data_IF_215704615547
#
_entry.id   IF_215704615547
#
_cell.length_a   1.000
_cell.length_b   1.000
_cell.length_c   1.000
_cell.angle_alpha   90.00
_cell.angle_beta   90.00
_cell.angle_gamma   90.00
#
_symmetry.space_group_name_H-M   'P 1'
#
loop_
_entity.id
_entity.type
_entity.pdbx_description
1 polymer ?
#
# COMPACT_ATOMS: atom_id res chain seq x y z
N UNK A 1 1.31 7.27 -8.05
CA UNK A 1 0.06 7.05 -7.07
C UNK A 1 0.66 6.73 -5.61
N UNK A 2 -0.27 6.97 -4.72
CA UNK A 2 0.00 6.76 -3.30
C UNK A 2 -1.17 6.52 -2.74
N UNK A 3 -0.75 5.35 -1.30
CA UNK A 3 -2.05 4.71 -0.18
C UNK A 3 -1.61 5.18 0.95
N UNK A 4 -2.25 6.00 1.42
CA UNK A 4 -2.11 6.61 2.63
C UNK A 4 -3.31 5.94 3.70
N UNK A 5 -2.38 5.75 5.18
CA UNK A 5 -3.44 4.74 5.87
C UNK A 5 -3.45 5.64 7.21
N UNK A 6 -4.16 5.36 8.28
CA UNK A 6 -4.04 5.85 9.42
C UNK A 6 -4.51 4.68 10.12
N UNK A 7 -4.47 4.83 11.42
CA UNK A 7 -4.88 3.57 12.65
C UNK A 7 -4.53 3.36 13.84
N UNK A 8 -5.40 4.00 14.68
CA UNK A 8 -4.79 4.36 15.94
C UNK A 8 -5.67 3.02 16.74
N UNK A 9 -5.06 2.29 17.95
CA UNK A 9 -3.48 1.54 17.85
C UNK A 9 -3.57 0.78 17.07
N UNK A 10 -3.84 -0.41 15.74
CA UNK A 10 -4.09 -1.13 15.46
C UNK A 10 -3.47 -1.34 13.88
N UNK A 11 -3.29 -2.25 13.13
CA UNK A 11 -2.84 -2.33 11.57
C UNK A 11 -4.02 -2.57 10.63
N UNK A 12 -3.09 -2.07 8.93
CA UNK A 12 -3.70 -2.07 7.89
C UNK A 12 -3.14 -3.41 7.22
N UNK A 13 -3.49 -4.07 6.87
CA UNK A 13 -3.18 -5.04 5.64
C UNK A 13 -3.38 -4.56 4.24
N UNK A 14 -2.28 -4.90 3.52
CA UNK A 14 -2.50 -4.22 1.51
C UNK A 14 -1.82 -5.36 1.41
N UNK A 15 -2.70 -5.42 0.27
CA UNK A 15 -1.92 -6.88 -0.95
C UNK A 15 -2.62 -6.71 -2.20
N UNK A 16 -2.30 -7.32 -3.27
CA UNK A 16 -2.53 -7.42 -4.51
C UNK A 16 -3.00 -6.14 -5.09
N UNK A 17 -2.36 -4.96 -5.07
CA UNK A 17 -2.12 -3.66 -5.59
C UNK A 17 -1.80 -3.99 -7.46
N UNK A 18 -2.91 -3.20 -7.98
CA UNK A 18 -2.97 -3.43 -9.15
C UNK A 18 -3.21 -1.80 -10.06
N UNK A 19 -2.74 -1.95 -10.95
CA UNK A 19 -2.79 -0.27 -11.46
C UNK A 19 -2.67 -0.47 -13.28
N UNK A 20 -3.90 -0.81 -14.40
CA UNK A 20 -3.56 -1.27 -15.05
C UNK A 20 -4.26 0.30 -16.13
N UNK A 21 -3.72 -0.09 -17.45
CA UNK A 21 -3.90 1.06 -18.78
C UNK A 21 -3.87 0.22 -20.05
N UNK A 22 -5.05 0.28 -20.68
CA UNK A 22 -5.19 -0.67 -21.79
C UNK A 22 -4.50 -2.25 -21.25
N UNK A 23 -4.83 -2.70 -20.29
CA UNK A 23 -4.58 -4.26 -20.11
C UNK A 23 -2.96 -4.41 -19.88
N UNK A 24 -2.36 -3.49 -19.69
CA UNK A 24 -0.88 -3.48 -19.44
C UNK A 24 -0.80 -2.93 -17.67
N UNK A 25 0.04 -3.74 -16.78
CA UNK A 25 -0.05 -3.59 -15.29
C UNK A 25 1.15 -2.51 -15.37
N UNK A 26 0.57 -1.13 -14.88
CA UNK A 26 1.62 -0.23 -14.62
C UNK A 26 2.14 -0.45 -13.22
N UNK A 27 1.46 -0.83 -11.82
CA UNK A 27 2.09 -1.38 -10.46
C UNK A 27 3.05 -2.52 -10.45
N UNK A 28 4.38 -2.27 -10.28
CA UNK A 28 4.97 -3.15 -10.41
C UNK A 28 5.32 -3.82 -8.86
N UNK A 29 5.19 -5.34 -8.30
CA UNK A 29 5.42 -6.18 -7.12
C UNK A 29 3.62 -5.64 -5.95
N UNK A 30 2.53 -5.49 -6.86
CA UNK A 30 1.54 -5.30 -6.11
C UNK A 30 1.11 -6.45 -5.01
N UNK A 31 1.87 -7.68 -4.94
CA UNK A 31 1.36 -8.67 -3.96
C UNK A 31 2.82 -8.70 -3.05
N UNK A 32 3.74 -8.16 -3.31
CA UNK A 32 4.83 -7.93 -2.17
C UNK A 32 5.80 -9.50 -2.46
N UNK A 33 5.89 -10.08 -3.70
CA UNK A 33 6.71 -10.78 -4.03
C UNK A 33 7.79 -11.22 -4.72
N UNK A 34 8.06 -10.00 -5.21
CA UNK A 34 9.73 -9.33 -5.56
C UNK A 34 10.89 -9.98 -4.78
N UNK A 35 11.70 -10.24 -4.66
CA UNK A 35 13.07 -10.24 -4.10
C UNK A 35 14.25 -9.45 -5.21
N UNK A 36 15.45 -8.74 -4.38
CA UNK A 36 15.30 -8.68 -3.08
C UNK A 36 13.43 -7.69 -2.70
N UNK A 37 13.17 -7.65 -1.92
CA UNK A 37 12.09 -6.82 -0.95
C UNK A 37 12.66 -5.50 -0.98
N UNK A 38 11.98 -4.83 -1.56
CA UNK A 38 11.79 -2.93 -1.31
C UNK A 38 12.05 -2.02 -2.54
N UNK A 39 12.43 -2.64 -3.94
CA UNK A 39 13.08 -1.22 -4.59
C UNK A 39 11.47 -0.65 -5.46
N UNK A 40 11.06 -1.54 -5.13
CA UNK A 40 9.53 -0.53 -6.62
C UNK A 40 8.79 0.23 -5.97
N UNK A 41 8.89 0.38 -4.39
CA UNK A 41 8.00 1.73 -3.47
C UNK A 41 8.54 2.13 -2.74
N UNK A 42 8.18 3.84 -2.41
CA UNK A 42 8.19 4.68 -1.76
C UNK A 42 7.50 4.53 -0.35
N UNK A 43 7.82 3.81 0.67
CA UNK A 43 7.23 4.10 2.12
C UNK A 43 7.86 4.86 2.59
N UNK A 44 6.81 5.94 3.31
CA UNK A 44 6.99 6.79 4.38
C UNK A 44 6.22 6.29 5.56
N UNK A 45 7.49 6.49 7.06
CA UNK A 45 6.88 5.87 8.26
C UNK A 45 7.06 7.82 8.66
N UNK A 46 5.64 8.47 8.49
CA UNK A 46 5.72 10.16 8.76
C UNK A 46 6.00 9.91 10.56
N UNK A 47 7.19 10.53 10.52
CA UNK A 47 7.40 10.62 12.35
C UNK A 47 7.82 9.03 13.11
N UNK A 48 8.07 8.38 12.41
CA UNK A 48 8.68 6.78 13.30
C UNK A 48 7.66 6.40 14.21
N UNK A 49 6.11 6.76 13.83
CA UNK A 49 5.21 6.60 15.02
C UNK A 49 4.11 5.17 14.31
N UNK A 50 5.01 4.37 13.73
CA UNK A 50 4.77 3.06 13.61
C UNK A 50 4.42 1.90 14.25
N UNK A 51 4.15 1.13 14.83
CA UNK A 51 4.48 0.17 15.46
C UNK A 51 4.95 -1.30 15.06
N UNK A 52 5.46 -1.31 13.50
CA UNK A 52 5.84 -1.22 12.69
C UNK A 52 6.80 -0.49 11.44
N UNK A 53 7.49 -0.75 11.66
CA UNK A 53 7.83 0.56 9.90
C UNK A 53 7.94 0.06 8.80
N UNK A 54 6.38 -0.10 8.66
CA UNK A 54 5.92 -0.78 7.27
C UNK A 54 6.50 -1.91 6.47
N UNK A 55 6.03 -3.04 6.96
CA UNK A 55 6.80 -4.22 7.11
C UNK A 55 5.87 -5.33 5.97
N UNK A 56 6.92 -5.51 4.58
CA UNK A 56 6.86 -7.05 4.28
C UNK A 56 6.50 -7.70 5.06
N UNK A 57 5.26 -8.80 5.17
CA UNK A 57 4.72 -9.55 5.91
C UNK A 57 3.98 -11.52 5.92
N UNK A 58 4.11 -11.70 6.48
CA UNK A 58 3.32 -12.82 5.55
C UNK A 58 1.91 -13.65 6.74
N UNK A 59 2.06 -12.26 7.45
CA UNK A 59 0.61 -12.62 8.31
C UNK A 59 -0.44 -12.13 8.00
N UNK A 60 -0.77 -11.25 7.06
CA UNK A 60 -2.25 -11.31 6.60
C UNK A 60 -2.37 -10.91 4.93
N UNK A 61 -1.72 -12.01 4.50
CA UNK A 61 -1.93 -12.14 2.77
C UNK A 61 -3.20 -12.58 2.52
N UNK A 62 -3.30 -11.84 1.65
CA UNK A 62 -4.94 -12.30 0.89
C UNK A 62 -4.59 -13.19 -0.79
N UNK A 63 -3.54 -12.89 -0.81
CA UNK A 63 -2.66 -13.75 -2.07
C UNK A 63 -1.11 -14.21 -2.46
N UNK A 64 -0.63 -14.98 -2.46
CA UNK A 64 0.57 -15.61 -2.50
C UNK A 64 1.13 -15.77 -1.41
N UNK A 65 2.34 -14.79 -1.13
CA UNK A 65 3.32 -15.56 0.33
C UNK A 65 3.10 -14.14 0.88
N UNK A 66 3.34 -12.53 0.73
CA UNK A 66 3.52 -11.85 1.30
C UNK A 66 2.59 -10.67 1.09
N UNK A 67 2.53 -9.88 2.29
CA UNK A 67 1.39 -8.54 1.90
C UNK A 67 2.01 -7.37 2.63
N UNK A 68 1.56 -6.18 2.49
CA UNK A 68 2.78 -4.99 3.09
C UNK A 68 1.69 -4.88 4.38
N UNK A 69 1.90 -5.02 5.58
CA UNK A 69 1.53 -4.40 6.79
C UNK A 69 2.15 -3.24 7.79
N UNK A 70 1.10 -2.42 8.39
CA UNK A 70 1.77 -1.46 9.12
C UNK A 70 0.60 -0.87 9.63
N UNK A 71 1.06 0.07 10.99
CA UNK A 71 0.42 0.36 12.07
C UNK A 71 0.93 1.64 12.43
N UNK A 72 0.21 2.53 11.49
CA UNK A 72 0.56 4.40 11.61
C UNK A 72 -0.15 4.25 13.51
N UNK A 73 0.52 5.22 13.83
CA UNK A 73 0.21 6.09 15.35
C UNK A 73 -0.08 7.36 15.24
N UNK A 74 -1.03 8.13 15.75
CA UNK A 74 -1.14 9.66 15.83
C UNK A 74 -1.46 10.24 14.23
N UNK A 75 -0.27 9.58 13.53
CA UNK A 75 -0.64 10.16 12.03
C UNK A 75 -0.78 8.78 11.31
N UNK A 76 -0.73 9.44 9.43
CA UNK A 76 -0.90 8.34 8.36
C UNK A 76 0.30 8.25 7.67
N UNK A 77 0.54 7.22 7.29
CA UNK A 77 1.59 6.67 6.69
C UNK A 77 1.02 6.36 5.81
N UNK A 78 2.47 5.89 4.36
CA UNK A 78 2.04 5.58 2.49
C UNK A 78 2.94 4.70 2.09
N UNK A 79 2.19 3.91 1.15
CA UNK A 79 2.88 3.33 -0.10
C UNK A 79 2.95 3.84 -1.19
N UNK A 80 3.87 4.36 -2.29
CA UNK A 80 3.58 5.23 -3.14
C UNK A 80 4.59 3.98 -4.16
N UNK A 81 4.07 4.98 -5.14
CA UNK A 81 4.68 4.33 -6.84
C UNK A 81 4.66 5.13 -7.91
N UNK A 82 5.72 5.75 -8.67
CA UNK A 82 5.37 6.55 -9.85
C UNK A 82 5.19 5.35 -11.02
N UNK A 83 4.35 5.91 -11.79
CA UNK A 83 4.32 5.17 -13.47
C UNK A 83 4.17 6.38 -13.99
N UNK A 84 4.44 6.40 -15.49
CA UNK A 84 3.88 7.30 -16.81
C UNK A 84 1.90 7.44 -16.76
N UNK A 85 1.59 8.12 -16.66
CA UNK A 85 0.21 8.68 -17.27
C UNK A 85 0.33 9.49 -18.79
N UNK A 86 -1.01 8.69 -19.09
CA UNK A 86 -1.86 9.53 -20.33
C UNK A 86 -2.32 10.40 -20.07
N UNK A 87 -2.43 11.70 -20.27
CA UNK A 87 -3.75 12.54 -20.61
C UNK A 87 -5.16 12.06 -21.21
N UNK A 88 -5.81 11.98 -20.44
CA UNK A 88 -7.26 11.50 -20.57
C UNK A 88 -7.59 10.21 -20.79
N UNK A 89 -6.54 8.92 -20.34
CA UNK A 89 -6.51 7.53 -20.29
C UNK A 89 -7.45 7.44 -19.00
N UNK A 90 -7.66 6.09 -19.20
CA UNK A 90 -8.66 5.62 -18.20
C UNK A 90 -8.16 4.38 -17.54
N UNK A 91 -7.50 4.21 -16.59
CA UNK A 91 -6.96 3.56 -15.25
C UNK A 91 -7.95 2.81 -14.60
N UNK A 92 -7.90 1.26 -14.59
CA UNK A 92 -8.45 0.55 -13.63
C UNK A 92 -7.36 0.31 -12.68
N UNK A 93 -7.74 0.77 -11.08
CA UNK A 93 -6.94 0.38 -10.13
C UNK A 93 -7.88 -0.08 -9.15
N UNK A 94 -7.26 -1.42 -8.54
CA UNK A 94 -7.74 -2.14 -7.64
C UNK A 94 -6.50 -2.53 -6.75
N UNK A 95 -7.03 -3.12 -5.42
CA UNK A 95 -6.12 -3.55 -4.36
C UNK A 95 -7.40 -3.81 -3.22
N UNK A 96 -6.32 -5.08 -2.25
CA UNK A 96 -7.07 -5.58 -0.94
C UNK A 96 -6.22 -5.17 0.09
N UNK A 97 -7.48 -4.27 0.48
CA UNK A 97 -7.33 -3.73 2.35
C UNK A 97 -8.00 -4.46 2.99
N UNK A 98 -7.42 -4.54 4.39
CA UNK A 98 -8.10 -5.25 5.75
C UNK A 98 -7.77 -3.81 6.84
N UNK A 99 -8.27 -3.89 7.78
CA UNK A 99 -8.96 -3.34 8.47
C UNK A 99 -8.51 -4.23 9.76
N UNK A 100 -7.90 -4.06 10.36
CA UNK A 100 -7.64 -4.72 11.47
C UNK A 100 -8.27 -4.03 13.07
N UNK A 101 -8.99 -3.05 13.14
CA UNK A 101 -9.30 -2.33 13.91
C UNK A 101 -9.07 -0.61 14.52
N UNK A 102 -9.16 -0.84 15.46
CA UNK A 102 -8.42 0.62 15.73
C UNK A 102 -9.39 2.14 15.69
N UNK A 103 -9.48 3.12 15.98
CA UNK A 103 -9.81 4.30 15.78
C UNK A 103 -9.05 5.11 16.29
N UNK A 104 -8.96 6.77 15.54
CA UNK A 104 -9.45 7.15 14.10
C UNK A 104 -9.20 6.04 13.13
N UNK A 105 -9.67 5.58 12.21
CA UNK A 105 -8.94 5.08 10.64
C UNK A 105 -9.32 5.68 9.77
N UNK A 106 -8.14 5.69 8.61
CA UNK A 106 -8.52 6.20 6.97
C UNK A 106 -8.25 5.92 6.49
N UNK A 107 -8.19 5.59 5.21
CA UNK A 107 -7.54 5.14 4.11
C UNK A 107 -8.25 6.12 2.93
N UNK A 108 -6.93 6.45 2.13
CA UNK A 108 -6.88 7.71 1.07
C UNK A 108 -6.11 7.09 -0.30
N UNK A 109 -6.42 7.18 -1.20
CA UNK A 109 -6.17 7.02 -2.63
C UNK A 109 -5.67 8.32 -3.29
N UNK A 110 -4.45 8.43 -3.33
CA UNK A 110 -4.29 10.23 -4.34
C UNK A 110 -3.87 9.55 -5.74
N UNK A 111 -3.90 10.14 -6.68
CA UNK A 111 -3.35 9.84 -8.19
C UNK A 111 -3.07 10.93 -8.26
N UNK A 112 -2.04 11.36 -9.42
CA UNK A 112 -1.68 13.04 -9.47
C UNK A 112 -0.95 12.31 -10.59
#
# INVERSE_FOLDING_TARGET
>A
MMLSFRQDSSYWCLDDISVTYNGVQLWQDGGFEASPLTSYYTYCNLNGASSDNGAISTKCVNSGSYCYHDGSYTYSDYLSQAFTTVIGGSYNISFWLANQGGTPNSALVIIG
#
